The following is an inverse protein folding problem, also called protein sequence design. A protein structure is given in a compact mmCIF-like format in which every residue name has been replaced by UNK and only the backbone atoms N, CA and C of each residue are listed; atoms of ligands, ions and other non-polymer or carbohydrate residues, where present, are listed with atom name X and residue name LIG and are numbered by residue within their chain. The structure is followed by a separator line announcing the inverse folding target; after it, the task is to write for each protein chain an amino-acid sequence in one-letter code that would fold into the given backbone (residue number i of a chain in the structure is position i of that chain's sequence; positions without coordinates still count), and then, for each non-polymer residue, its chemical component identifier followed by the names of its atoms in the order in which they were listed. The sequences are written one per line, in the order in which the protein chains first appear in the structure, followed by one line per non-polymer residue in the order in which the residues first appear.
data_IF_289882145372
#
_entry.id   IF_289882145372
#
_cell.length_a   1.000
_cell.length_b   1.000
_cell.length_c   1.000
_cell.angle_alpha   90.00
_cell.angle_beta   90.00
_cell.angle_gamma   90.00
#
_symmetry.space_group_name_H-M   'P 1'
#
loop_
_entity.id
_entity.type
_entity.pdbx_description
1 polymer ?
#
# COMPACT_ATOMS: atom_id res chain seq x y z
N UNK A 1 -22.85 18.02 -0.72
CA UNK A 1 -24.11 18.99 -0.84
C UNK A 1 -24.01 19.57 -2.77
N UNK A 2 -23.59 19.33 -3.00
CA UNK A 2 -23.54 19.80 -4.53
C UNK A 2 -24.70 18.95 -4.99
N UNK A 3 -24.72 17.14 -5.17
CA UNK A 3 -26.05 16.33 -5.62
C UNK A 3 -27.22 16.61 -5.64
N UNK A 4 -27.72 17.22 -4.46
CA UNK A 4 -29.71 17.33 -4.28
C UNK A 4 -29.35 18.94 -5.00
N UNK A 5 -28.44 19.48 -5.69
CA UNK A 5 -28.65 21.12 -6.45
C UNK A 5 -28.58 20.86 -7.72
N UNK A 6 -28.10 19.34 -8.27
CA UNK A 6 -28.14 18.85 -9.57
C UNK A 6 -29.46 18.50 -10.30
N UNK A 7 -29.54 17.22 -9.18
CA UNK A 7 -30.90 17.23 -9.40
C UNK A 7 -31.80 17.60 -9.24
N UNK A 8 -32.01 18.53 -8.65
CA UNK A 8 -33.23 19.84 -8.45
C UNK A 8 -33.19 20.81 -9.85
N UNK A 9 -32.17 21.10 -10.20
CA UNK A 9 -31.88 21.60 -11.00
C UNK A 9 -32.29 20.99 -12.88
N UNK A 10 -31.69 19.75 -12.67
CA UNK A 10 -32.68 18.54 -13.96
C UNK A 10 -33.79 18.48 -13.74
N UNK A 11 -34.75 17.95 -12.50
CA UNK A 11 -36.01 18.34 -12.19
C UNK A 11 -36.68 19.59 -12.76
N UNK A 12 -36.06 20.39 -12.06
CA UNK A 12 -36.21 21.99 -12.20
C UNK A 12 -36.92 22.36 -13.70
N UNK A 13 -35.43 21.92 -14.60
CA UNK A 13 -35.89 21.98 -16.02
C UNK A 13 -37.05 21.38 -16.97
N UNK A 14 -36.76 20.31 -16.37
CA UNK A 14 -38.00 19.54 -17.39
C UNK A 14 -39.75 19.81 -16.67
N UNK A 15 -39.46 20.37 -15.26
CA UNK A 15 -41.04 20.67 -14.93
C UNK A 15 -41.27 21.84 -15.18
N UNK A 16 -40.15 22.89 -15.61
CA UNK A 16 -40.32 24.62 -16.20
C UNK A 16 -40.66 24.47 -17.41
N UNK A 17 -40.16 23.06 -18.73
CA UNK A 17 -40.64 23.38 -19.91
C UNK A 17 -41.90 23.00 -20.49
N UNK A 18 -42.99 22.45 -19.32
CA UNK A 18 -44.40 22.55 -19.76
C UNK A 18 -44.82 24.01 -20.44
N UNK A 19 -44.88 25.09 -19.77
CA UNK A 19 -45.08 26.19 -21.13
C UNK A 19 -44.65 26.71 -22.39
N UNK A 20 -43.38 25.90 -22.93
CA UNK A 20 -43.03 26.36 -24.12
C UNK A 20 -42.83 26.08 -25.28
N UNK A 21 -42.88 26.51 -26.16
CA UNK A 21 -42.88 26.07 -27.82
C UNK A 21 -42.08 24.77 -27.97
N UNK A 22 -42.55 23.89 -28.79
CA UNK A 22 -42.09 22.53 -28.57
C UNK A 22 -40.44 22.41 -29.38
N UNK A 23 -40.12 23.18 -30.04
CA UNK A 23 -38.27 22.88 -29.86
C UNK A 23 -37.28 23.19 -28.60
N UNK A 24 -38.07 24.46 -27.99
CA UNK A 24 -37.51 24.85 -26.77
C UNK A 24 -37.75 23.59 -25.69
N UNK A 25 -38.65 23.06 -25.53
CA UNK A 25 -39.12 21.40 -24.78
C UNK A 25 -38.35 20.41 -24.96
N UNK A 26 -37.73 20.39 -26.41
CA UNK A 26 -36.88 19.45 -26.56
C UNK A 26 -35.52 19.52 -25.81
N UNK A 27 -35.12 20.66 -26.45
CA UNK A 27 -33.98 21.59 -25.75
C UNK A 27 -33.63 21.29 -24.33
N UNK A 28 -34.55 21.87 -23.60
CA UNK A 28 -34.55 21.60 -22.03
C UNK A 28 -34.62 20.13 -21.41
N UNK A 29 -35.53 19.24 -22.01
CA UNK A 29 -35.89 17.91 -21.83
C UNK A 29 -33.97 16.91 -22.55
N UNK A 30 -33.49 17.62 -23.00
CA UNK A 30 -32.31 16.97 -23.72
C UNK A 30 -30.78 17.39 -22.84
N UNK A 31 -30.76 18.72 -22.49
CA UNK A 31 -30.07 19.27 -21.52
C UNK A 31 -30.48 18.70 -19.89
N UNK A 32 -31.35 18.64 -19.26
CA UNK A 32 -31.97 17.88 -18.27
C UNK A 32 -31.84 16.84 -18.06
N UNK A 33 -32.09 15.66 -19.05
CA UNK A 33 -31.65 14.45 -19.29
C UNK A 33 -30.19 14.12 -19.06
N UNK A 34 -28.93 15.45 -20.00
CA UNK A 34 -27.68 15.28 -19.42
C UNK A 34 -27.56 15.72 -17.92
N UNK A 35 -27.61 16.36 -17.47
CA UNK A 35 -27.60 17.14 -16.46
C UNK A 35 -27.69 15.61 -15.29
N UNK A 36 -28.95 15.16 -15.54
CA UNK A 36 -29.26 13.97 -15.07
C UNK A 36 -28.60 12.40 -15.13
N UNK A 37 -27.59 12.24 -15.97
CA UNK A 37 -27.14 11.37 -16.72
C UNK A 37 -25.59 11.65 -15.92
N UNK A 38 -25.00 12.77 -15.86
CA UNK A 38 -23.69 13.20 -15.08
C UNK A 38 -23.69 13.30 -13.81
N UNK A 39 -25.02 13.25 -12.76
CA UNK A 39 -25.25 13.62 -11.67
C UNK A 39 -24.11 11.68 -11.32
N UNK A 40 -24.97 10.64 -11.26
CA UNK A 40 -24.36 9.71 -10.81
C UNK A 40 -22.52 9.67 -11.01
N UNK A 41 -22.57 9.52 -12.25
CA UNK A 41 -20.62 10.01 -12.20
C UNK A 41 -20.02 10.70 -11.51
N UNK A 42 -20.59 11.69 -11.12
CA UNK A 42 -20.30 12.75 -10.16
C UNK A 42 -20.33 12.28 -8.36
N UNK A 43 -21.30 11.61 -8.60
CA UNK A 43 -21.52 10.96 -7.33
C UNK A 43 -20.59 9.54 -7.40
N UNK A 44 -20.29 8.50 -8.18
CA UNK A 44 -19.23 7.97 -8.31
C UNK A 44 -17.83 8.65 -7.93
N UNK A 45 -17.95 9.21 -8.72
CA UNK A 45 -16.32 10.36 -8.21
C UNK A 45 -16.21 10.87 -6.70
N UNK A 46 -17.53 11.46 -6.13
CA UNK A 46 -16.85 12.02 -4.81
C UNK A 46 -16.80 10.71 -3.62
N UNK A 47 -17.84 9.52 -4.05
CA UNK A 47 -17.87 8.45 -3.10
C UNK A 47 -16.56 8.23 -2.99
N UNK A 48 -16.03 7.56 -4.41
CA UNK A 48 -14.33 7.07 -4.29
C UNK A 48 -13.46 7.98 -3.90
N UNK A 49 -13.52 9.10 -3.83
CA UNK A 49 -12.36 10.23 -3.73
C UNK A 49 -12.88 9.83 -1.67
N UNK A 50 -14.22 9.70 -0.84
CA UNK A 50 -14.49 9.53 0.54
C UNK A 50 -13.80 8.19 0.74
N UNK A 51 -14.20 7.09 0.29
CA UNK A 51 -13.63 6.21 0.48
C UNK A 51 -12.11 5.88 0.05
N UNK A 52 -11.61 6.08 -0.91
CA UNK A 52 -10.38 6.30 -0.95
C UNK A 52 -9.44 7.42 -0.15
N UNK A 53 -10.22 8.07 0.67
CA UNK A 53 -9.67 9.03 1.97
C UNK A 53 -10.20 8.44 3.41
N UNK A 54 -10.80 7.43 3.21
CA UNK A 54 -10.94 6.52 4.83
C UNK A 54 -9.90 6.09 4.70
N UNK A 55 -10.07 4.90 3.32
CA UNK A 55 -8.73 4.04 3.89
C UNK A 55 -7.41 4.89 3.30
N UNK A 56 -7.04 5.49 2.72
CA UNK A 56 -6.25 6.66 3.33
C UNK A 56 -5.73 6.85 4.39
N UNK A 57 -6.62 7.03 5.37
CA UNK A 57 -6.99 7.66 6.65
C UNK A 57 -5.83 6.52 7.68
N UNK A 58 -5.87 5.21 7.54
CA UNK A 58 -5.84 4.17 7.68
C UNK A 58 -4.14 4.25 7.93
N UNK A 59 -3.50 3.74 6.54
CA UNK A 59 -1.97 3.67 6.64
C UNK A 59 -1.68 4.91 7.04
N UNK A 60 -1.97 6.22 7.05
CA UNK A 60 -0.88 7.27 7.53
C UNK A 60 -1.54 7.66 8.73
N UNK A 61 -2.25 6.96 9.06
CA UNK A 61 -3.10 6.79 10.66
C UNK A 61 -1.71 6.04 11.16
N UNK A 62 -1.43 4.80 10.47
CA UNK A 62 -0.08 3.66 10.82
C UNK A 62 1.53 4.20 11.16
N UNK A 63 1.61 5.07 9.53
CA UNK A 63 2.59 6.15 9.53
C UNK A 63 2.89 7.02 11.17
N UNK A 64 1.96 7.35 11.58
CA UNK A 64 1.95 8.57 12.01
C UNK A 64 2.02 8.42 13.34
N UNK A 65 1.15 7.20 13.69
CA UNK A 65 1.41 6.11 14.91
C UNK A 65 2.81 5.77 15.24
N UNK A 66 3.44 5.18 14.12
CA UNK A 66 4.68 4.71 14.13
C UNK A 66 6.13 5.91 14.43
N UNK A 67 5.38 6.95 13.85
CA UNK A 67 6.43 8.16 14.18
C UNK A 67 6.41 8.78 15.57
N UNK A 68 5.10 8.52 16.00
CA UNK A 68 5.04 9.42 17.40
C UNK A 68 5.40 8.05 18.25
N UNK A 69 5.20 6.86 18.30
CA UNK A 69 5.76 6.32 19.25
C UNK A 69 7.16 5.98 18.90
N UNK A 70 8.43 6.42 18.14
CA UNK A 70 9.35 6.44 17.86
C UNK A 70 9.80 8.05 18.59
N UNK A 71 8.95 8.80 18.27
CA UNK A 71 9.22 10.24 19.16
C UNK A 71 9.21 10.04 20.41
N UNK A 72 8.13 9.88 21.06
CA UNK A 72 7.56 9.87 22.47
C UNK A 72 8.18 7.98 23.63
N UNK A 73 8.46 7.48 22.33
CA UNK A 73 9.17 6.29 23.63
C UNK A 73 10.56 6.16 23.60
N UNK A 74 11.36 6.07 25.20
CA UNK A 74 12.54 5.52 24.99
C UNK A 74 12.84 4.16 24.32
N UNK A 75 13.73 4.10 23.83
CA UNK A 75 14.75 2.33 22.89
C UNK A 75 14.51 1.33 23.43
N UNK A 76 13.84 1.10 24.35
CA UNK A 76 13.39 -0.13 25.14
C UNK A 76 12.21 -1.38 24.04
N UNK A 77 12.24 -2.59 25.15
CA UNK A 77 11.54 -3.76 24.55
C UNK A 77 9.97 -3.20 24.66
N UNK A 78 9.59 -2.50 24.68
CA UNK A 78 8.06 -1.89 24.98
C UNK A 78 7.90 -1.21 24.08
N UNK A 79 9.17 -0.23 23.30
CA UNK A 79 8.54 0.12 22.46
C UNK A 79 8.46 -0.48 20.82
N UNK A 80 9.63 -1.68 21.29
CA UNK A 80 9.43 -2.76 19.73
C UNK A 80 7.93 -3.42 20.27
N UNK A 81 7.56 -3.83 21.20
CA UNK A 81 6.46 -4.52 21.25
C UNK A 81 4.98 -3.63 20.59
N UNK A 82 5.05 -2.53 20.67
CA UNK A 82 4.29 -1.84 19.95
C UNK A 82 4.23 -1.12 19.01
N UNK A 83 5.32 -1.29 18.17
CA UNK A 83 5.91 -1.21 17.21
C UNK A 83 5.40 -2.14 16.29
N UNK A 84 5.81 -3.49 16.66
CA UNK A 84 5.29 -4.55 16.27
C UNK A 84 4.15 -5.25 15.95
N UNK A 85 3.10 -4.83 17.10
CA UNK A 85 1.69 -4.98 17.41
C UNK A 85 1.16 -3.74 16.17
N UNK A 86 1.30 -2.87 15.73
CA UNK A 86 1.01 -2.05 14.71
C UNK A 86 1.26 -2.06 13.40
N UNK A 87 2.88 -3.02 13.07
CA UNK A 87 2.95 -3.48 11.80
C UNK A 87 2.00 -4.49 11.73
N UNK A 88 2.15 -5.58 12.63
CA UNK A 88 1.02 -6.75 12.41
C UNK A 88 -0.24 -6.75 11.90
N UNK A 89 -0.96 -5.46 12.34
CA UNK A 89 -2.35 -4.95 12.11
C UNK A 89 -2.38 -4.59 10.71
N UNK A 90 -1.46 -4.02 10.23
CA UNK A 90 -0.93 -3.73 8.74
C UNK A 90 -0.83 -4.92 7.47
N UNK A 91 -0.35 -5.75 8.08
CA UNK A 91 -0.31 -7.23 7.34
C UNK A 91 -1.60 -7.91 7.16
N UNK A 92 -2.22 -7.64 8.57
CA UNK A 92 -3.76 -8.44 8.25
C UNK A 92 -4.48 -7.04 7.73
N UNK A 93 -4.87 -6.31 7.51
CA UNK A 93 -5.57 -5.47 6.78
C UNK A 93 -5.11 -5.44 5.26
N UNK A 94 -3.69 -5.48 4.85
CA UNK A 94 -3.30 -5.35 3.45
C UNK A 94 -3.57 -7.43 3.07
N UNK A 95 -3.63 -8.40 4.07
CA UNK A 95 -4.44 -9.33 4.16
C UNK A 95 -5.47 -9.83 3.04
N UNK A 96 -6.54 -8.62 4.51
CA UNK A 96 -7.55 -8.59 3.74
C UNK A 96 -8.26 -7.88 2.51
N UNK A 97 -7.16 -7.02 1.52
CA UNK A 97 -7.41 -6.41 0.79
C UNK A 97 -7.76 -5.05 1.36
N UNK A 98 -7.66 -4.75 2.16
CA UNK A 98 -8.45 -3.25 2.89
C UNK A 98 -7.27 -1.58 1.94
N UNK A 99 -6.22 -2.14 1.11
CA UNK A 99 -5.21 -1.25 0.69
C UNK A 99 -4.86 -1.37 -0.64
N UNK A 100 -5.59 -0.41 -1.24
CA UNK A 100 -5.22 0.27 -2.81
C UNK A 100 -3.42 0.33 -3.33
N UNK A 101 -2.94 -1.00 -4.64
CA UNK A 101 -1.36 -0.83 -4.55
C UNK A 101 -1.12 0.65 -4.65
N UNK A 102 -1.86 1.76 -5.30
CA UNK A 102 -1.15 2.93 -5.70
C UNK A 102 -0.96 3.89 -4.10
N UNK A 103 -1.75 3.59 -3.18
CA UNK A 103 -1.22 4.06 -1.84
C UNK A 103 0.08 3.40 -1.31
N UNK A 104 0.59 2.07 -1.28
CA UNK A 104 1.34 1.11 -0.79
C UNK A 104 2.73 1.92 -1.90
N UNK A 105 2.55 2.50 -3.23
CA UNK A 105 3.45 2.51 -3.88
C UNK A 105 4.05 3.82 -3.64
N UNK A 106 2.66 4.62 -2.84
CA UNK A 106 3.63 6.29 -2.56
C UNK A 106 3.85 6.33 -1.06
N UNK A 107 3.72 5.20 -0.53
CA UNK A 107 4.60 5.05 1.01
C UNK A 107 6.12 4.63 0.80
N UNK A 108 6.29 3.88 -0.71
CA UNK A 108 7.51 3.44 -1.25
C UNK A 108 8.98 4.32 -1.46
N UNK A 109 7.92 5.22 -1.51
CA UNK A 109 9.02 6.64 -1.82
C UNK A 109 8.99 7.80 -0.91
N UNK A 110 8.31 7.46 0.53
CA UNK A 110 8.70 7.95 1.72
C UNK A 110 9.88 7.97 2.41
N UNK A 111 9.81 8.38 3.41
CA UNK A 111 11.10 7.96 4.69
C UNK A 111 10.94 7.00 5.30
N UNK A 112 11.89 6.27 6.12
CA UNK A 112 11.76 5.11 6.40
C UNK A 112 10.51 4.85 7.23
N UNK A 113 10.04 5.85 7.78
CA UNK A 113 9.18 4.95 8.59
C UNK A 113 7.72 4.57 7.65
N UNK A 114 7.34 5.47 6.37
CA UNK A 114 6.39 5.08 5.25
C UNK A 114 6.91 4.18 4.50
N UNK A 115 8.07 3.63 4.36
CA UNK A 115 8.71 2.77 4.00
C UNK A 115 8.38 1.34 4.55
N UNK A 116 8.95 1.25 6.03
CA UNK A 116 8.59 -0.06 6.73
C UNK A 116 6.90 -0.14 7.03
N UNK A 117 6.25 0.59 6.44
CA UNK A 117 4.69 0.22 6.63
C UNK A 117 4.24 -0.19 5.58
N UNK A 118 5.35 0.83 4.38
CA UNK A 118 4.45 -0.18 3.03
C UNK A 118 5.03 -1.45 3.14
N UNK A 119 6.25 -1.85 3.19
CA UNK A 119 6.87 -3.51 3.51
C UNK A 119 6.06 -4.40 4.16
N UNK A 120 5.49 -4.17 5.59
CA UNK A 120 4.32 -4.59 6.16
C UNK A 120 3.33 -5.53 5.41
N UNK A 121 2.38 -4.01 4.56
CA UNK A 121 1.45 -4.18 3.94
C UNK A 121 2.14 -5.27 2.59
N UNK A 122 3.31 -5.28 2.33
CA UNK A 122 3.70 -6.40 1.05
C UNK A 122 3.69 -7.90 1.50
N UNK A 123 4.10 -7.86 3.16
CA UNK A 123 4.09 -9.21 3.57
C UNK A 123 2.53 -9.93 4.25
N UNK A 124 1.59 -9.05 3.95
CA UNK A 124 0.51 -9.25 4.01
C UNK A 124 -0.49 -9.68 2.51
N UNK A 125 0.16 -8.97 1.81
CA UNK A 125 -0.05 -9.44 0.66
C UNK A 125 1.00 -9.31 -0.43
N UNK A 126 1.65 -10.13 -1.17
CA UNK A 126 2.38 -10.73 -1.93
C UNK A 126 2.37 -9.72 -3.56
N UNK A 127 1.13 -9.42 -3.75
CA UNK A 127 0.62 -8.47 -4.81
C UNK A 127 1.24 -7.17 -4.51
N UNK A 128 1.71 -7.06 -4.25
CA UNK A 128 2.07 -5.39 -3.69
C UNK A 128 3.98 -5.23 -3.71
N UNK A 129 4.26 -6.19 -4.15
CA UNK A 129 5.87 -6.68 -4.09
C UNK A 129 6.61 -5.92 -4.84
N UNK A 130 7.48 -4.54 -4.64
CA UNK A 130 8.40 -4.13 -5.97
C UNK A 130 9.49 -4.49 -5.63
N UNK A 131 10.39 -5.46 -6.12
CA UNK A 131 11.60 -5.78 -6.19
C UNK A 131 12.40 -4.85 -5.73
N UNK A 132 12.74 -3.74 -6.63
CA UNK A 132 13.62 -2.52 -6.35
C UNK A 132 13.36 -2.29 -5.09
N UNK A 133 12.25 -2.37 -4.48
CA UNK A 133 11.98 -1.18 -3.52
C UNK A 133 12.61 -2.07 -1.91
N UNK A 134 12.12 -3.45 -2.35
CA UNK A 134 12.80 -4.24 -1.25
C UNK A 134 14.42 -4.38 -1.03
N UNK A 135 14.91 -4.68 -2.56
CA UNK A 135 16.59 -4.48 -2.75
C UNK A 135 16.98 -3.30 -1.96
N UNK A 136 16.37 -2.37 -1.84
CA UNK A 136 16.63 -0.79 -1.82
C UNK A 136 16.63 -0.72 -0.13
N UNK A 137 15.71 -1.05 0.53
CA UNK A 137 15.84 -0.76 2.07
C UNK A 137 16.10 -2.46 2.82
N UNK A 138 16.53 -3.24 2.23
CA UNK A 138 18.01 -3.82 2.82
C UNK A 138 19.24 -3.40 2.40
N UNK A 139 19.66 -2.30 1.42
CA UNK A 139 21.06 -2.13 0.68
C UNK A 139 20.85 -0.62 1.77
N UNK A 140 20.21 -0.08 1.98
CA UNK A 140 19.95 1.56 2.42
C UNK A 140 18.87 1.47 3.20
N UNK A 141 18.56 0.95 4.08
CA UNK A 141 17.58 1.15 5.29
C UNK A 141 17.87 2.03 6.16
N UNK A 142 16.95 3.55 6.03
CA UNK A 142 17.16 4.82 7.31
C UNK A 142 16.97 3.47 8.53
N UNK A 143 16.67 2.75 8.82
CA UNK A 143 16.72 2.00 10.58
C UNK A 143 16.65 0.89 9.79
N UNK A 144 16.93 -0.12 11.35
CA UNK A 144 16.93 -1.64 11.55
C UNK A 144 15.29 -2.48 11.46
N UNK A 145 14.16 -1.80 12.08
CA UNK A 145 12.81 -1.91 11.07
C UNK A 145 12.93 -1.93 9.96
N UNK A 146 13.01 -1.08 9.24
CA UNK A 146 13.21 -1.13 7.60
C UNK A 146 13.85 -2.17 7.44
N UNK A 147 15.11 -2.59 7.41
CA UNK A 147 15.80 -3.61 6.81
C UNK A 147 14.92 -5.11 7.65
N UNK A 148 14.30 -5.44 8.87
CA UNK A 148 14.24 -6.15 8.94
C UNK A 148 12.76 -6.52 8.01
N UNK A 149 11.80 -5.82 7.65
CA UNK A 149 10.56 -5.45 7.36
C UNK A 149 10.86 -6.15 5.61
N UNK A 150 11.85 -5.62 4.83
CA UNK A 150 11.99 -5.24 3.81
C UNK A 150 12.79 -7.19 3.82
N UNK A 151 13.64 -7.78 4.75
CA UNK A 151 14.05 -9.40 4.78
C UNK A 151 12.69 -10.17 4.67
N UNK A 152 11.83 -9.68 5.74
CA UNK A 152 10.28 -9.86 5.67
C UNK A 152 9.78 -10.68 4.53
N UNK A 153 9.32 -9.21 3.70
CA UNK A 153 8.87 -8.74 2.57
C UNK A 153 9.64 -9.50 1.20
N UNK A 154 10.74 -9.75 1.34
CA UNK A 154 11.49 -10.78 0.66
C UNK A 154 11.14 -12.01 0.83
N UNK A 155 11.12 -12.27 1.43
CA UNK A 155 10.99 -14.09 2.31
C UNK A 155 9.44 -14.35 1.55
N UNK A 156 8.64 -13.54 2.00
CA UNK A 156 6.88 -13.86 2.28
C UNK A 156 6.90 -14.17 0.10
N UNK A 157 7.52 -13.13 -0.92
CA UNK A 157 7.21 -13.04 -1.98
C UNK A 157 8.37 -14.05 -2.53
N UNK A 158 9.07 -14.54 -2.43
CA UNK A 158 10.69 -14.99 -2.95
C UNK A 158 10.37 -16.02 -3.92
N UNK A 159 8.93 -16.80 -3.70
CA UNK A 159 8.70 -17.90 -4.95
C UNK A 159 7.58 -17.57 -5.87
N UNK A 160 7.11 -16.57 -5.46
CA UNK A 160 5.69 -15.84 -6.42
C UNK A 160 6.05 -14.97 -7.40
N UNK A 161 6.90 -13.59 -6.35
CA UNK A 161 6.75 -12.81 -7.32
C UNK A 161 7.77 -11.90 -7.49
N UNK A 162 8.87 -12.63 -7.16
CA UNK A 162 10.37 -12.08 -7.12
C UNK A 162 11.32 -13.16 -8.33
N UNK A 163 11.81 -12.58 -9.22
CA UNK A 163 12.13 -13.26 -10.39
C UNK A 163 14.04 -13.72 -9.89
N UNK A 164 14.78 -14.55 -10.83
CA UNK A 164 16.16 -15.17 -10.28
C UNK A 164 16.54 -13.88 -10.68
N UNK A 165 16.83 -12.72 -11.09
CA UNK A 165 17.42 -11.40 -10.98
C UNK A 165 17.29 -10.40 -9.39
N UNK A 166 16.05 -10.26 -9.44
CA UNK A 166 15.83 -9.92 -7.74
C UNK A 166 16.81 -10.32 -7.12
N UNK A 167 16.07 -11.98 -7.05
CA UNK A 167 16.51 -12.50 -5.58
C UNK A 167 17.96 -12.39 -5.54
N UNK A 168 18.59 -13.18 -6.72
CA UNK A 168 19.95 -12.49 -6.68
C UNK A 168 20.85 -11.46 -6.29
N UNK A 169 20.38 -10.18 -6.51
CA UNK A 169 20.42 -8.86 -6.49
C UNK A 169 20.17 -8.79 -4.55
N UNK A 170 19.22 -9.41 -4.15
CA UNK A 170 18.35 -9.33 -2.82
C UNK A 170 19.65 -9.89 -1.85
N UNK A 171 20.66 -11.43 -2.60
CA UNK A 171 21.13 -12.07 -1.78
C UNK A 171 22.88 -11.29 -1.88
N UNK A 172 23.06 -10.86 -3.07
CA UNK A 172 24.56 -10.14 -2.89
C UNK A 172 23.81 -8.60 -1.91
N UNK A 173 22.77 -8.28 -1.69
CA UNK A 173 22.80 -7.22 -0.38
C UNK A 173 22.77 -7.42 0.76
N UNK A 174 22.22 -8.74 0.95
CA UNK A 174 22.61 -9.47 2.41
C UNK A 174 24.21 -9.45 2.25
N UNK A 175 24.76 -9.89 1.60
CA UNK A 175 26.51 -10.23 1.75
C UNK A 175 26.96 -8.94 1.43
N UNK A 176 26.12 -7.79 1.46
CA UNK A 176 27.53 -6.75 1.12
C UNK A 176 26.82 -5.61 2.68
N UNK A 177 25.40 -5.78 3.06
CA UNK A 177 25.26 -5.28 4.65
C UNK A 177 26.05 -6.36 5.61
N UNK A 178 26.45 -7.54 5.34
CA UNK A 178 27.60 -8.76 6.19
C UNK A 178 28.48 -8.11 6.39
N UNK A 179 29.13 -7.29 5.18
CA UNK A 179 30.52 -6.81 5.42
C UNK A 179 30.67 -6.05 5.50
N UNK A 180 29.96 -4.61 5.37
CA UNK A 180 30.19 -3.66 5.69
C UNK A 180 29.49 -2.96 6.90
N UNK A 181 28.39 -3.21 6.98
CA UNK A 181 28.09 -2.54 8.34
C UNK A 181 27.28 -3.47 9.29
N UNK A 182 26.97 -4.71 9.03
CA UNK A 182 26.73 -5.95 10.26
C UNK A 182 25.50 -6.05 10.89
N UNK A 183 24.50 -5.57 10.06
CA UNK A 183 23.17 -5.27 10.89
C UNK A 183 22.54 -6.75 10.88
N UNK A 184 22.89 -7.46 9.57
CA UNK A 184 22.08 -8.71 9.48
C UNK A 184 22.68 -9.32 10.35
N UNK A 185 23.84 -9.48 10.62
CA UNK A 185 24.68 -11.10 10.91
C UNK A 185 24.55 -10.68 12.39
N UNK A 186 24.41 -9.12 13.18
CA UNK A 186 24.54 -9.41 14.46
C UNK A 186 22.99 -9.49 14.90
N UNK A 187 22.17 -9.42 14.65
CA UNK A 187 20.71 -9.56 14.83
C UNK A 187 20.47 -11.20 14.28
N UNK A 188 19.74 -11.82 15.35
CA UNK A 188 19.22 -13.04 15.37
C UNK A 188 18.27 -13.29 14.60
N UNK A 189 17.09 -12.60 14.29
CA UNK A 189 16.30 -12.53 13.87
C UNK A 189 16.30 -12.32 12.05
N UNK A 190 17.25 -11.32 11.92
CA UNK A 190 17.42 -10.86 10.35
C UNK A 190 18.58 -12.03 10.27
N UNK A 191 19.31 -12.69 10.69
CA UNK A 191 20.41 -13.60 10.52
C UNK A 191 19.57 -15.15 10.26
N UNK A 192 18.66 -15.09 11.17
CA UNK A 192 17.52 -16.49 10.22
C UNK A 192 17.04 -15.63 8.69
N UNK A 193 16.35 -15.33 9.03
CA UNK A 193 16.00 -14.45 7.62
C UNK A 193 16.17 -14.34 6.40
N UNK A 194 18.03 -14.13 6.78
CA UNK A 194 19.10 -14.25 5.61
C UNK A 194 19.10 -15.69 5.29
N UNK A 195 19.54 -16.34 5.91
CA UNK A 195 19.50 -18.19 5.76
C UNK A 195 18.79 -18.70 5.42
N UNK A 196 17.21 -18.36 5.53
CA UNK A 196 16.12 -18.76 4.66
C UNK A 196 16.22 -18.53 3.15
N UNK A 197 16.58 -17.24 3.08
CA UNK A 197 16.73 -16.97 1.81
C UNK A 197 17.66 -17.21 0.89
N UNK A 198 19.21 -17.83 1.78
CA UNK A 198 20.01 -18.58 0.52
C UNK A 198 19.64 -19.93 0.75
N UNK A 199 19.06 -20.97 1.98
CA UNK A 199 18.95 -22.41 1.26
C UNK A 199 18.17 -22.32 0.46
N UNK A 200 16.90 -21.16 0.40
CA UNK A 200 15.87 -21.31 -0.75
C UNK A 200 16.41 -20.91 -2.41
N UNK A 201 17.61 -20.78 -1.98
CA UNK A 201 18.39 -20.44 -3.27
C UNK A 201 19.06 -21.35 -3.56
N UNK A 202 19.31 -22.29 -2.86
CA UNK A 202 20.10 -24.04 -3.39
C UNK A 202 19.35 -25.06 -3.40
N UNK A 203 18.01 -24.73 -3.00
CA UNK A 203 16.98 -25.72 -3.73
C UNK A 203 17.14 -25.59 -5.06
N UNK A 204 17.17 -26.86 -5.88
CA UNK A 204 17.17 -26.76 -7.34
C UNK A 204 15.36 -27.31 -7.44
N UNK A 205 14.54 -26.49 -8.75
CA UNK A 205 13.27 -27.07 -9.17
C UNK A 205 13.40 -28.18 -9.44
N UNK A 206 13.90 -29.07 -8.90
CA UNK A 206 13.44 -30.48 -9.35
C UNK A 206 12.61 -31.30 -8.23
N UNK A 207 11.50 -31.78 -8.68
CA UNK A 207 10.59 -32.15 -8.17
C UNK A 207 9.30 -31.39 -8.41
N UNK A 208 8.37 -30.80 -9.05
CA UNK A 208 6.86 -30.78 -9.64
C UNK A 208 6.39 -31.28 -10.93
N UNK A 209 6.99 -32.40 -11.16
CA UNK A 209 5.52 -32.64 -12.12
C UNK A 209 5.04 -34.49 -11.77
N UNK A 210 3.94 -34.22 -11.18
CA UNK A 210 2.85 -34.99 -10.74
C UNK A 210 1.77 -34.94 -10.88
#
# INVERSE_FOLDING_TARGET
MVIGASVLAGLGLMVGAAPLDGWSQSVLIEVGASVLLLAPLAYIEDFLRRSLGEINASLRSSVAGLSAIRNLLPSDERRTAIFDELLEAVIDRARDGEFPATQIRTLLRGDGDDRTVALAAMIGSTSFVEGAAVIRSIRRPDSANEQYYALRAASAAWSSQLDADQRARILAAIDDDNRTRGWIAQDPHRRQIAARLQAASSTPASHRSG
#
